data_IF_779514779960
#
_entry.id   IF_779514779960
#
_cell.length_a   1.000
_cell.length_b   1.000
_cell.length_c   1.000
_cell.angle_alpha   90.00
_cell.angle_beta   90.00
_cell.angle_gamma   90.00
#
_symmetry.space_group_name_H-M   'P 1'
#
loop_
_entity.id
_entity.type
_entity.pdbx_description
1 polymer ?
#
# COMPACT_ATOMS: atom_id res chain seq x y z
N UNK A 1 9.13 -5.11 19.08
CA UNK A 1 9.43 -4.50 17.47
C UNK A 1 8.37 -4.68 16.90
N UNK A 2 7.01 -4.15 16.46
CA UNK A 2 6.63 -4.46 14.98
C UNK A 2 7.31 -4.28 13.67
N UNK A 3 7.29 -4.66 12.80
CA UNK A 3 7.78 -4.59 11.48
C UNK A 3 7.23 -3.59 10.94
N UNK A 4 7.79 -2.50 10.30
CA UNK A 4 7.47 -1.74 9.46
C UNK A 4 6.69 -1.91 8.49
N UNK A 5 5.44 -1.48 7.93
CA UNK A 5 4.37 -1.63 6.74
C UNK A 5 5.22 -1.71 5.56
N UNK A 6 6.06 -1.60 5.26
CA UNK A 6 7.15 -1.73 4.01
C UNK A 6 7.84 -2.82 4.02
N UNK A 7 8.37 -3.57 5.05
CA UNK A 7 8.99 -4.66 5.74
C UNK A 7 7.86 -5.86 5.33
N UNK A 8 6.60 -5.80 5.88
CA UNK A 8 5.59 -6.54 5.75
C UNK A 8 4.71 -6.64 4.45
N UNK A 9 4.87 -5.60 3.62
CA UNK A 9 3.93 -5.27 2.05
C UNK A 9 5.40 -6.38 1.65
N UNK A 10 6.67 -5.54 1.89
CA UNK A 10 7.51 -6.94 1.09
C UNK A 10 7.75 -8.41 0.84
N UNK A 11 7.65 -8.52 2.23
CA UNK A 11 7.38 -10.03 2.68
C UNK A 11 6.00 -10.98 1.97
N UNK A 12 5.03 -9.91 1.84
CA UNK A 12 3.67 -10.53 1.51
C UNK A 12 3.54 -10.36 0.04
N UNK A 13 4.12 -9.34 -0.80
CA UNK A 13 4.21 -9.76 -2.20
C UNK A 13 6.03 -10.79 -2.46
N UNK A 14 6.93 -11.13 -1.51
CA UNK A 14 7.43 -11.72 -2.00
C UNK A 14 7.06 -13.74 -1.95
N UNK A 15 6.36 -13.39 -0.88
CA UNK A 15 5.32 -14.52 -0.36
C UNK A 15 4.26 -15.32 -1.98
N UNK A 16 3.39 -14.05 -2.51
CA UNK A 16 2.51 -14.29 -3.22
C UNK A 16 3.25 -14.77 -4.12
N UNK A 17 4.79 -14.00 -4.49
CA UNK A 17 4.96 -14.09 -6.20
C UNK A 17 5.83 -15.41 -6.02
N UNK A 18 6.60 -16.00 -4.95
CA UNK A 18 7.28 -16.97 -4.59
C UNK A 18 7.08 -17.88 -5.47
N UNK A 19 5.93 -18.50 -5.74
CA UNK A 19 5.76 -19.59 -6.90
C UNK A 19 5.36 -19.05 -8.17
N UNK A 20 4.94 -17.93 -8.67
CA UNK A 20 4.98 -17.09 -9.63
C UNK A 20 6.43 -16.95 -10.29
N UNK A 21 7.44 -16.90 -9.82
CA UNK A 21 8.74 -16.87 -9.63
C UNK A 21 9.64 -17.61 -9.79
N UNK A 22 9.69 -18.81 -10.02
CA UNK A 22 10.05 -20.55 -9.99
C UNK A 22 9.91 -20.54 -11.66
N UNK A 23 11.44 -20.14 -12.13
CA UNK A 23 11.98 -20.69 -13.10
C UNK A 23 11.59 -22.40 -13.99
N UNK A 24 10.97 -23.31 -13.14
CA UNK A 24 10.25 -24.68 -13.67
C UNK A 24 9.05 -24.43 -14.55
N UNK A 25 8.30 -23.08 -13.80
CA UNK A 25 6.93 -22.84 -14.30
C UNK A 25 7.17 -21.58 -15.13
N UNK A 26 7.41 -20.76 -14.37
CA UNK A 26 6.98 -19.55 -15.29
C UNK A 26 8.00 -18.97 -16.43
N UNK A 27 7.49 -18.76 -17.66
CA UNK A 27 7.75 -18.48 -18.96
C UNK A 27 8.37 -16.83 -18.53
N UNK A 28 7.44 -16.40 -17.44
CA UNK A 28 7.68 -14.85 -17.68
C UNK A 28 8.67 -14.26 -16.39
N UNK A 29 8.18 -15.07 -15.11
CA UNK A 29 8.90 -14.39 -13.96
C UNK A 29 9.93 -15.23 -13.65
N UNK A 30 10.51 -14.32 -13.21
CA UNK A 30 12.33 -15.21 -12.35
C UNK A 30 12.36 -14.56 -11.41
N UNK A 31 13.31 -15.68 -10.69
CA UNK A 31 13.73 -15.16 -9.34
C UNK A 31 14.48 -13.58 -8.98
N UNK A 32 15.19 -13.44 -9.88
CA UNK A 32 15.39 -11.91 -10.28
C UNK A 32 14.54 -10.80 -9.58
N UNK A 33 12.92 -11.10 -10.07
CA UNK A 33 11.88 -10.07 -10.69
C UNK A 33 11.76 -9.62 -9.04
N UNK A 34 11.67 -10.47 -7.71
CA UNK A 34 11.00 -10.54 -6.61
C UNK A 34 12.10 -9.69 -6.30
N UNK A 35 13.20 -9.19 -6.41
CA UNK A 35 14.22 -8.80 -5.73
C UNK A 35 14.11 -6.88 -6.38
N UNK A 36 13.98 -6.94 -7.64
CA UNK A 36 13.74 -5.70 -8.63
C UNK A 36 12.18 -5.41 -8.39
N UNK A 37 11.46 -5.86 -9.57
CA UNK A 37 10.08 -5.39 -9.97
C UNK A 37 8.63 -5.68 -8.97
N UNK A 38 9.08 -6.90 -8.27
CA UNK A 38 7.86 -7.29 -7.08
C UNK A 38 8.39 -6.24 -5.57
N UNK A 39 9.37 -6.36 -5.66
CA UNK A 39 10.11 -4.88 -4.73
C UNK A 39 9.54 -3.80 -4.43
N UNK A 40 9.59 -3.39 -5.57
CA UNK A 40 8.75 -2.20 -5.81
C UNK A 40 7.71 -2.11 -5.62
N UNK A 41 6.74 -2.83 -6.58
CA UNK A 41 5.28 -2.84 -6.34
C UNK A 41 4.94 -3.39 -4.93
N UNK A 42 5.72 -3.96 -4.28
CA UNK A 42 5.70 -3.89 -2.49
C UNK A 42 5.75 -2.35 -1.84
N UNK A 43 6.31 -1.83 -2.47
CA UNK A 43 6.57 -0.43 -1.65
C UNK A 43 5.64 0.13 -2.31
N UNK A 44 5.25 0.35 -3.47
CA UNK A 44 4.12 1.34 -3.88
C UNK A 44 2.73 0.49 -3.55
N UNK A 45 2.75 -0.46 -2.45
CA UNK A 45 1.53 -1.14 -2.35
C UNK A 45 1.37 -0.20 -0.60
N UNK A 46 2.56 -0.76 0.18
CA UNK A 46 2.59 0.45 1.41
C UNK A 46 2.24 2.27 1.22
N UNK A 47 2.78 2.66 0.54
CA UNK A 47 2.72 4.17 -0.14
C UNK A 47 1.22 4.59 -0.29
N UNK A 48 0.75 3.46 -1.29
CA UNK A 48 -1.07 3.36 -1.44
C UNK A 48 -1.55 3.58 -0.42
N UNK A 49 -1.14 2.24 0.77
CA UNK A 49 -1.92 2.02 2.10
C UNK A 49 -1.98 3.80 2.92
N UNK A 50 -0.90 4.14 2.86
CA UNK A 50 -0.99 5.46 3.41
C UNK A 50 -1.18 7.01 3.16
N UNK A 51 -0.97 6.35 1.93
CA UNK A 51 -1.55 7.83 1.03
C UNK A 51 -3.45 7.72 1.50
N UNK A 52 -3.97 6.84 1.23
CA UNK A 52 -5.26 6.67 1.52
C UNK A 52 -5.89 7.04 2.85
N UNK A 53 -5.07 5.84 3.89
CA UNK A 53 -5.42 6.51 5.05
C UNK A 53 -5.15 7.98 5.45
N UNK A 54 -4.01 8.89 5.12
CA UNK A 54 -4.03 9.84 5.41
C UNK A 54 -5.46 10.83 4.83
N UNK A 55 -5.17 10.77 3.35
CA UNK A 55 -6.66 11.08 2.51
C UNK A 55 -7.97 11.28 3.41
N UNK A 56 -8.16 9.82 3.78
CA UNK A 56 -9.49 9.44 4.59
C UNK A 56 -9.46 10.01 5.97
N UNK A 57 -8.48 10.32 6.50
CA UNK A 57 -8.58 10.62 7.80
C UNK A 57 -8.89 12.03 7.32
N UNK A 58 -7.95 12.52 6.76
CA UNK A 58 -8.09 14.48 6.29
C UNK A 58 -10.15 14.55 5.95
N UNK A 59 -10.54 13.55 4.98
CA UNK A 59 -11.57 13.98 4.53
C UNK A 59 -13.16 13.58 5.32
N UNK A 60 -12.51 12.81 6.79
CA UNK A 60 -13.01 12.87 8.15
C UNK A 60 -13.59 14.23 8.39
N UNK A 61 -12.08 14.59 9.17
CA UNK A 61 -11.80 16.29 9.90
C UNK A 61 -12.50 17.31 9.19
N UNK A 62 -12.31 17.21 7.73
CA UNK A 62 -12.75 18.25 6.87
C UNK A 62 -14.15 18.23 6.94
N UNK A 63 -15.19 17.11 5.84
CA UNK A 63 -16.07 16.91 5.74
C UNK A 63 -17.02 16.39 6.64
N UNK A 64 -16.57 15.45 7.68
CA UNK A 64 -17.14 14.76 8.48
C UNK A 64 -17.45 13.28 8.07
N UNK A 65 -17.30 13.02 7.17
CA UNK A 65 -17.35 12.22 6.18
C UNK A 65 -16.16 11.34 4.74
N UNK A 66 -16.06 9.81 5.02
CA UNK A 66 -15.01 9.42 3.99
C UNK A 66 -15.22 9.62 2.50
N UNK A 67 -16.51 9.97 2.07
CA UNK A 67 -16.54 10.53 0.94
C UNK A 67 -16.51 12.41 0.35
N UNK A 68 -16.56 12.20 -0.76
CA UNK A 68 -16.65 13.60 -1.43
C UNK A 68 -15.03 14.67 -1.55
N UNK A 69 -15.16 15.28 -2.44
CA UNK A 69 -13.77 15.87 -2.72
C UNK A 69 -14.44 17.64 -3.10
N UNK A 70 -13.42 18.33 -2.87
CA UNK A 70 -13.10 19.59 -3.27
C UNK A 70 -12.41 20.34 -3.71
N UNK A 71 -11.90 21.60 -4.04
CA UNK A 71 -10.74 22.48 -4.32
C UNK A 71 -10.28 22.99 -3.11
N UNK A 72 -11.25 23.29 -2.27
CA UNK A 72 -10.81 24.01 -0.45
C UNK A 72 -10.46 22.58 0.04
N UNK A 73 -10.90 21.42 -0.35
CA UNK A 73 -10.42 20.15 0.60
C UNK A 73 -8.67 19.98 0.15
N UNK A 74 -9.14 20.25 -1.24
CA UNK A 74 -7.12 19.53 -1.54
C UNK A 74 -6.79 21.09 -1.06
N UNK A 75 -6.72 22.25 -1.62
CA UNK A 75 -5.61 23.08 -0.68
C UNK A 75 -5.31 22.94 0.50
N UNK A 76 -6.51 22.45 1.41
CA UNK A 76 -6.50 22.38 3.25
C UNK A 76 -5.73 21.38 3.41
N UNK A 77 -6.05 20.27 2.73
CA UNK A 77 -5.39 18.84 2.64
C UNK A 77 -3.81 19.09 2.29
N UNK A 78 -3.48 19.88 1.31
CA UNK A 78 -1.72 20.32 0.89
C UNK A 78 -0.87 20.38 2.26
N UNK A 79 -1.67 21.57 3.00
CA UNK A 79 -1.01 22.45 4.06
C UNK A 79 -0.50 21.32 5.25
N UNK A 80 -1.42 19.81 5.34
CA UNK A 80 -1.40 19.16 6.45
C UNK A 80 -1.00 17.96 6.12
N UNK A 81 -0.51 17.59 4.88
CA UNK A 81 -0.95 16.16 3.65
C UNK A 81 0.60 15.95 4.81
N UNK A 82 1.33 15.58 5.14
CA UNK A 82 2.74 15.51 5.73
C UNK A 82 2.47 15.20 7.22
N UNK A 83 1.85 15.47 7.70
CA UNK A 83 1.05 15.83 9.52
C UNK A 83 0.39 14.02 9.12
N UNK A 84 -0.77 14.02 8.33
CA UNK A 84 -1.34 12.71 8.52
C UNK A 84 -0.91 11.21 7.82
N UNK A 85 0.04 11.64 6.78
CA UNK A 85 0.96 10.65 6.23
C UNK A 85 1.48 9.94 7.47
N UNK A 86 2.21 11.18 8.65
CA UNK A 86 3.13 10.53 9.32
C UNK A 86 2.33 9.89 10.38
N UNK A 87 1.40 10.06 10.54
CA UNK A 87 -0.05 9.61 11.53
C UNK A 87 -0.82 8.24 10.84
N UNK A 88 -0.69 8.15 9.63
CA UNK A 88 -1.35 6.95 8.93
C UNK A 88 0.05 6.26 8.88
N UNK A 89 0.77 6.65 8.65
CA UNK A 89 2.24 5.22 8.57
C UNK A 89 2.39 4.71 9.66
N UNK A 90 2.47 5.70 11.17
CA UNK A 90 2.38 5.26 12.69
C UNK A 90 1.14 4.20 12.97
N UNK A 91 -0.07 4.68 12.36
CA UNK A 91 -1.05 3.75 12.32
C UNK A 91 -0.89 2.49 12.37
N UNK A 92 -0.51 2.43 10.84
CA UNK A 92 -0.15 1.52 10.02
C UNK A 92 0.50 0.41 10.34
N UNK A 93 1.80 1.05 10.99
CA UNK A 93 3.08 0.05 11.07
C UNK A 93 2.25 -0.60 12.79
N UNK A 94 1.84 -0.36 13.08
CA UNK A 94 0.89 -0.52 14.27
C UNK A 94 0.15 -2.21 14.44
N UNK A 95 -1.26 -1.44 13.47
CA UNK A 95 -2.06 -1.97 13.31
C UNK A 95 -2.80 -2.90 12.48
N UNK A 96 -1.84 -2.44 11.09
CA UNK A 96 -2.42 -3.32 9.77
C UNK A 96 -1.81 -4.67 10.14
N UNK A 97 -2.95 -5.69 9.52
CA UNK A 97 -2.86 -7.03 9.50
C UNK A 97 -1.88 -7.47 8.39
N UNK A 98 -2.16 -8.70 8.42
CA UNK A 98 -1.20 -9.58 7.10
C UNK A 98 -2.56 -9.26 6.01
N UNK A 99 -3.72 -9.52 6.22
CA UNK A 99 -4.89 -9.92 5.30
C UNK A 99 -5.31 -8.82 5.08
N UNK A 100 -5.21 -7.69 5.66
CA UNK A 100 -5.25 -6.42 4.84
C UNK A 100 -4.04 -6.40 3.69
N UNK A 101 -2.82 -6.52 4.03
CA UNK A 101 -2.19 -6.45 2.91
C UNK A 101 -2.14 -7.59 2.16
N UNK A 102 -2.84 -8.45 2.32
CA UNK A 102 -3.17 -9.41 1.30
C UNK A 102 -4.45 -9.21 0.02
N UNK A 103 -5.03 -8.65 1.23
CA UNK A 103 -6.42 -7.96 0.07
C UNK A 103 -5.93 -6.51 -0.90
N UNK A 104 -4.79 -6.20 -0.43
CA UNK A 104 -4.32 -4.81 -1.40
C UNK A 104 -3.26 -5.62 -2.38
N UNK A 105 -2.88 -6.40 -2.26
CA UNK A 105 -2.20 -7.38 -3.35
C UNK A 105 -2.95 -7.92 -4.07
N UNK A 106 -4.32 -8.44 -3.52
CA UNK A 106 -4.54 -9.13 -4.85
C UNK A 106 -5.64 -7.85 -5.54
N UNK A 107 -6.22 -6.94 -4.78
CA UNK A 107 -6.70 -5.71 -5.46
C UNK A 107 -5.70 -5.27 -6.92
N UNK A 108 -4.65 -4.87 -6.49
CA UNK A 108 -3.44 -4.83 -7.31
C UNK A 108 -3.50 -5.47 -8.61
N UNK A 109 -3.40 -6.94 -8.51
CA UNK A 109 -3.25 -8.21 -9.15
C UNK A 109 -4.42 -8.28 -9.92
N UNK A 110 -5.97 -8.15 -9.44
CA UNK A 110 -6.74 -8.32 -10.33
C UNK A 110 -6.59 -6.60 -11.02
N UNK A 111 -6.44 -5.73 -10.99
CA UNK A 111 -6.15 -4.57 -11.48
C UNK A 111 -4.83 -4.87 -12.86
N UNK A 112 -4.34 -5.44 -12.71
CA UNK A 112 -2.99 -5.94 -13.63
C UNK A 112 -3.49 -6.61 -14.54
N UNK A 113 -4.53 -7.41 -14.46
CA UNK A 113 -5.28 -8.37 -15.27
C UNK A 113 -6.64 -7.97 -15.97
N UNK A 114 -6.72 -6.87 -15.67
CA UNK A 114 -7.90 -5.72 -16.86
C UNK A 114 -7.52 -5.45 -17.93
#
# INVERSE_FOLDING_TARGET
MSKSLNARCIRRWTVEFKGRCDSKHSPYWRKRDLRGYIREAALTTAYCMVERMAENNARVAFFGYLYGWSPEFSAWYDERRESYLKEARRTLNKNATNDEIDEEIQNELEAWND
#
